data_IF_523487710269
#
_entry.id   IF_523487710269
#
_cell.length_a   1.000
_cell.length_b   1.000
_cell.length_c   1.000
_cell.angle_alpha   90.00
_cell.angle_beta   90.00
_cell.angle_gamma   90.00
#
_symmetry.space_group_name_H-M   'P 1'
#
loop_
_entity.id
_entity.type
_entity.pdbx_description
1 polymer ?
#
# COMPACT_ATOMS: atom_id res chain seq x y z
N UNK A 1 26.84 -4.67 -21.87
CA UNK A 1 25.38 -3.99 -21.54
C UNK A 1 24.93 -2.78 -22.25
N UNK A 2 24.41 -2.56 -22.50
CA UNK A 2 24.49 -1.58 -23.94
C UNK A 2 23.29 -0.74 -23.50
N UNK A 3 23.23 0.88 -23.43
CA UNK A 3 22.74 1.81 -22.34
C UNK A 3 21.94 2.59 -23.32
N UNK A 4 20.74 2.12 -24.54
CA UNK A 4 20.36 2.60 -25.29
C UNK A 4 18.79 2.30 -25.44
N UNK A 5 18.27 1.76 -24.34
CA UNK A 5 16.54 1.59 -24.84
C UNK A 5 15.58 2.63 -23.74
N UNK A 6 15.72 3.71 -23.40
CA UNK A 6 15.21 5.01 -22.51
C UNK A 6 14.64 6.13 -23.55
N UNK A 7 14.91 5.65 -24.84
CA UNK A 7 14.21 6.83 -25.97
C UNK A 7 13.62 6.19 -27.02
N UNK A 8 12.87 5.23 -27.24
CA UNK A 8 12.43 4.86 -27.92
C UNK A 8 11.10 5.34 -27.51
N UNK A 9 9.72 5.67 -28.71
CA UNK A 9 8.23 5.67 -28.24
C UNK A 9 8.08 4.38 -27.70
N UNK A 10 7.38 4.22 -26.54
CA UNK A 10 6.69 2.66 -26.54
C UNK A 10 5.96 2.69 -28.19
N UNK A 11 6.01 1.58 -28.53
CA UNK A 11 4.99 0.75 -29.82
C UNK A 11 3.31 1.13 -29.04
N UNK A 12 2.35 1.48 -29.57
CA UNK A 12 1.50 1.77 -29.06
C UNK A 12 0.42 0.37 -28.65
N UNK A 13 1.16 -0.86 -29.23
CA UNK A 13 0.82 -2.28 -29.03
C UNK A 13 1.17 -2.67 -27.63
N UNK A 14 2.49 -1.98 -27.40
CA UNK A 14 2.77 -2.14 -25.91
C UNK A 14 1.99 -1.32 -25.08
N UNK A 15 2.06 -0.25 -25.18
CA UNK A 15 0.76 0.35 -24.26
C UNK A 15 -0.17 -0.06 -23.71
N UNK A 16 -1.12 -0.31 -24.94
CA UNK A 16 -1.85 -0.89 -24.70
C UNK A 16 -1.79 -2.30 -23.80
N UNK A 17 -1.07 -2.95 -23.86
CA UNK A 17 -0.17 -4.17 -23.46
C UNK A 17 -0.37 -3.78 -21.84
N UNK A 18 0.25 -3.31 -21.42
CA UNK A 18 0.51 -2.63 -20.26
C UNK A 18 -0.28 -1.84 -19.44
N UNK A 19 -1.45 -1.15 -20.55
CA UNK A 19 -2.53 -0.65 -19.56
C UNK A 19 -3.51 -1.94 -19.18
N UNK A 20 -3.48 -2.65 -19.65
CA UNK A 20 -4.59 -4.11 -19.07
C UNK A 20 -3.84 -4.86 -18.17
N UNK A 21 -2.49 -4.93 -18.12
CA UNK A 21 -1.60 -5.54 -17.11
C UNK A 21 -1.82 -4.93 -16.08
N UNK A 22 -1.68 -3.67 -15.94
CA UNK A 22 -1.50 -2.53 -14.98
C UNK A 22 -3.13 -2.42 -14.15
N UNK A 23 -3.65 -2.39 -15.08
CA UNK A 23 -5.51 -2.46 -14.57
C UNK A 23 -5.72 -3.61 -14.05
N UNK A 24 -5.22 -4.71 -14.60
CA UNK A 24 -5.38 -6.40 -13.81
C UNK A 24 -5.07 -6.48 -12.27
N UNK A 25 -3.60 -5.26 -11.96
CA UNK A 25 -2.95 -5.71 -10.93
C UNK A 25 -3.32 -4.63 -10.24
N UNK A 26 -4.30 -3.78 -10.55
CA UNK A 26 -4.97 -2.76 -9.28
C UNK A 26 -6.22 -3.16 -9.03
N UNK A 27 -7.16 -3.73 -9.88
CA UNK A 27 -8.32 -4.87 -9.18
C UNK A 27 -7.84 -6.23 -8.33
N UNK A 28 -6.77 -6.83 -8.40
CA UNK A 28 -6.33 -7.38 -7.50
C UNK A 28 -5.88 -7.08 -6.05
N UNK A 29 -5.10 -5.56 -6.20
CA UNK A 29 -4.50 -5.29 -5.56
C UNK A 29 -5.70 -4.60 -4.58
N UNK A 30 -6.65 -3.58 -4.83
CA UNK A 30 -7.70 -3.55 -4.11
C UNK A 30 -8.25 -4.53 -2.83
N UNK A 31 -8.05 -6.06 -2.95
CA UNK A 31 -8.90 -6.40 -2.81
C UNK A 31 -7.55 -7.60 -1.14
N UNK A 32 -6.06 -7.23 -2.20
CA UNK A 32 -4.25 -7.52 -0.81
C UNK A 32 -4.57 -6.14 0.48
N UNK A 33 -4.98 -4.51 -0.67
CA UNK A 33 -5.65 -3.57 0.70
C UNK A 33 -6.23 -3.41 1.49
N UNK A 34 -7.36 -4.24 1.19
CA UNK A 34 -8.64 -4.11 1.91
C UNK A 34 -8.39 -5.34 3.17
N UNK A 35 -7.52 -6.27 2.27
CA UNK A 35 -7.54 -7.83 3.55
C UNK A 35 -6.20 -6.89 4.45
N UNK A 36 -5.22 -6.09 4.22
CA UNK A 36 -4.14 -5.35 4.73
C UNK A 36 -4.91 -4.53 6.11
N UNK A 37 -5.22 -3.96 5.68
CA UNK A 37 -6.51 -2.86 6.29
C UNK A 37 -7.33 -3.59 7.53
N UNK A 38 -7.87 -4.55 7.28
CA UNK A 38 -8.71 -5.38 7.99
C UNK A 38 -7.53 -6.36 9.82
N UNK A 39 -6.65 -6.71 8.89
CA UNK A 39 -5.70 -7.10 9.89
C UNK A 39 -5.09 -5.77 10.43
N UNK A 40 -4.38 -4.96 10.22
CA UNK A 40 -4.22 -3.93 10.62
C UNK A 40 -5.54 -3.41 12.03
N UNK A 41 -6.51 -3.31 11.70
CA UNK A 41 -7.41 -2.90 12.50
C UNK A 41 -7.50 -3.77 13.67
N UNK A 42 -8.00 -5.50 13.23
CA UNK A 42 -7.93 -5.66 14.46
C UNK A 42 -6.65 -6.19 15.06
N UNK A 43 -5.17 -6.06 14.56
CA UNK A 43 -3.97 -6.02 15.49
C UNK A 43 -4.25 -4.94 16.80
N UNK A 44 -4.34 -3.65 16.33
CA UNK A 44 -4.37 -2.60 16.53
C UNK A 44 -5.95 -2.70 18.31
N UNK A 45 -7.09 -3.59 17.85
CA UNK A 45 -8.07 -3.87 18.51
C UNK A 45 -7.71 -4.35 19.90
N UNK A 46 -6.78 -5.37 19.28
CA UNK A 46 -6.20 -6.60 20.14
C UNK A 46 -5.33 -6.14 21.23
N UNK A 47 -4.30 -5.23 20.65
CA UNK A 47 -3.12 -4.67 21.15
C UNK A 47 -4.29 -3.57 22.77
N UNK A 48 -4.77 -2.54 22.22
CA UNK A 48 -5.61 -2.00 23.40
C UNK A 48 -6.76 -2.47 24.26
N UNK A 49 -6.85 -3.82 24.19
CA UNK A 49 -7.92 -4.95 24.72
C UNK A 49 -6.60 -4.91 25.79
N UNK A 50 -5.71 -6.09 25.22
CA UNK A 50 -4.77 -6.57 26.43
C UNK A 50 -4.28 -5.34 27.24
N UNK A 51 -3.78 -4.28 26.27
CA UNK A 51 -2.94 -3.26 27.34
C UNK A 51 -4.53 -2.57 28.61
N UNK A 52 -5.31 -2.44 28.40
CA UNK A 52 -6.37 -2.55 28.92
C UNK A 52 -6.47 -3.31 30.44
N UNK A 53 -6.43 -4.84 30.06
CA UNK A 53 -6.57 -5.35 30.70
C UNK A 53 -5.65 -5.73 31.66
N UNK A 54 -4.19 -5.98 31.01
CA UNK A 54 -2.95 -5.79 32.46
C UNK A 54 -3.04 -4.71 32.88
N UNK A 55 -3.15 -3.43 32.55
CA UNK A 55 -3.62 -2.27 33.07
C UNK A 55 -4.38 -2.44 34.13
N UNK A 56 -5.21 -2.57 34.04
CA UNK A 56 -6.58 -3.09 35.06
C UNK A 56 -6.12 -3.46 36.05
N UNK A 57 -5.59 -5.06 35.50
CA UNK A 57 -5.11 -5.96 36.81
C UNK A 57 -4.41 -5.58 37.46
N UNK A 58 -2.79 -4.86 37.16
CA UNK A 58 -1.96 -4.66 38.03
C UNK A 58 -2.57 -3.26 38.80
N UNK A 59 -3.24 -2.45 38.23
CA UNK A 59 -4.27 -1.42 39.13
C UNK A 59 -4.87 -2.47 40.48
N UNK A 60 -5.57 -3.08 39.86
CA UNK A 60 -6.42 -3.93 40.87
C UNK A 60 -5.30 -4.42 42.05
N UNK A 61 -4.28 -4.61 42.11
CA UNK A 61 -3.18 -4.74 42.78
C UNK A 61 -2.29 -3.83 43.29
N UNK A 62 -3.26 -2.81 43.57
CA UNK A 62 -2.36 -1.59 44.02
C UNK A 62 -1.18 -0.62 43.42
N UNK A 63 -0.78 -1.34 42.47
CA UNK A 63 0.30 -0.67 41.83
C UNK A 63 0.17 1.06 41.54
N UNK A 64 0.63 1.82 41.27
CA UNK A 64 0.61 3.09 40.99
C UNK A 64 -0.25 3.36 39.49
N UNK A 65 -0.55 4.44 38.87
CA UNK A 65 -1.26 4.29 37.34
C UNK A 65 0.03 4.07 36.24
N UNK A 66 1.14 4.85 36.76
CA UNK A 66 2.73 4.92 36.47
C UNK A 66 3.56 3.19 35.95
N UNK A 67 3.04 2.94 37.08
CA UNK A 67 3.67 1.50 37.04
C UNK A 67 3.20 0.38 36.65
N UNK A 68 1.73 0.72 36.48
CA UNK A 68 0.68 -0.69 35.77
C UNK A 68 0.47 0.01 34.54
N UNK A 69 1.04 1.20 33.76
CA UNK A 69 1.30 1.44 32.51
C UNK A 69 2.27 0.83 32.08
N UNK A 70 3.47 0.93 32.66
CA UNK A 70 4.88 0.62 32.23
C UNK A 70 4.81 -1.24 32.45
N UNK A 71 4.09 -2.02 33.03
CA UNK A 71 4.23 -2.91 33.46
C UNK A 71 3.39 -3.53 31.69
N UNK A 72 1.91 -2.75 31.82
CA UNK A 72 1.12 -3.16 30.23
C UNK A 72 2.22 -3.33 29.17
N UNK A 73 2.64 -1.95 29.09
CA UNK A 73 3.51 -1.82 27.77
C UNK A 73 4.28 -2.71 27.65
N UNK A 74 5.27 -3.40 28.51
CA UNK A 74 6.29 -4.32 28.47
C UNK A 74 5.61 -5.90 28.23
N UNK A 75 4.33 -5.79 28.91
CA UNK A 75 3.71 -7.53 28.59
C UNK A 75 3.04 -7.49 27.53
N UNK A 76 2.40 -6.28 26.70
CA UNK A 76 2.01 -6.18 25.57
C UNK A 76 3.13 -6.00 24.09
N UNK A 77 4.28 -6.05 24.45
CA UNK A 77 5.23 -5.87 23.31
C UNK A 77 5.16 -6.35 22.37
N UNK A 78 4.57 -7.87 22.54
CA UNK A 78 4.45 -8.91 21.32
C UNK A 78 2.62 -8.22 20.66
N UNK A 79 1.76 -7.62 21.06
CA UNK A 79 1.01 -7.04 20.43
C UNK A 79 1.42 -5.69 19.44
N UNK A 80 2.14 -4.80 20.14
CA UNK A 80 2.66 -3.94 19.88
C UNK A 80 2.92 -4.10 18.55
N UNK A 81 4.07 -5.21 18.37
CA UNK A 81 5.12 -5.39 17.03
C UNK A 81 4.14 -6.19 16.25
N UNK A 82 3.15 -6.97 16.60
CA UNK A 82 2.11 -7.57 15.56
C UNK A 82 1.38 -6.47 14.58
N UNK A 83 1.06 -5.06 15.99
CA UNK A 83 -0.28 -4.11 15.09
C UNK A 83 0.88 -2.99 14.15
N UNK A 84 1.93 -3.19 14.82
CA UNK A 84 3.20 -2.16 13.95
C UNK A 84 3.77 -2.69 12.41
N UNK A 85 3.91 -4.14 12.26
CA UNK A 85 3.85 -5.00 11.30
C UNK A 85 2.93 -4.81 10.46
N UNK A 86 1.35 -5.31 11.22
CA UNK A 86 0.29 -5.21 10.26
C UNK A 86 -0.16 -3.37 9.53
N UNK A 87 0.27 -2.73 10.46
CA UNK A 87 0.09 -1.07 9.66
C UNK A 87 0.94 -1.07 9.24
N UNK A 88 2.44 -1.24 8.97
CA UNK A 88 3.66 -0.98 7.95
C UNK A 88 2.67 -1.90 6.56
N UNK A 89 2.66 -3.03 6.74
CA UNK A 89 2.05 -3.89 5.18
C UNK A 89 0.58 -3.02 5.03
N UNK A 90 -0.10 -2.61 5.22
CA UNK A 90 -1.64 -1.75 4.89
C UNK A 90 -0.84 -0.61 4.16
N UNK A 91 0.11 0.24 5.00
CA UNK A 91 0.73 1.58 4.80
C UNK A 91 1.18 0.94 3.07
N UNK A 92 1.78 0.15 3.05
CA UNK A 92 3.19 -0.04 2.13
C UNK A 92 1.89 -0.65 0.92
N UNK A 93 0.78 -1.29 1.07
CA UNK A 93 0.15 -2.11 -0.18
C UNK A 93 -0.99 -1.10 -0.57
N UNK A 94 -1.09 0.04 0.41
CA UNK A 94 -1.66 1.39 -0.08
C UNK A 94 -1.29 2.35 -1.06
N UNK A 95 -0.12 2.58 -0.67
CA UNK A 95 1.19 3.28 -1.68
C UNK A 95 1.81 2.55 -2.44
N UNK A 96 1.79 1.69 -2.93
CA UNK A 96 1.94 0.12 -3.77
C UNK A 96 0.36 0.78 -4.91
N UNK A 97 -0.75 0.66 -4.47
CA UNK A 97 -1.93 0.70 -5.00
C UNK A 97 -1.89 2.09 -5.69
N UNK A 98 -1.30 3.17 -5.31
CA UNK A 98 -1.63 4.60 -5.34
C UNK A 98 -0.40 4.69 -6.86
N UNK A 99 0.94 4.00 -6.79
CA UNK A 99 1.61 3.65 -7.50
C UNK A 99 1.39 3.43 -8.68
N UNK A 100 0.26 2.31 -8.97
CA UNK A 100 0.44 1.84 -9.95
C UNK A 100 -1.09 2.20 -10.49
N UNK A 101 -2.03 2.95 -9.68
CA UNK A 101 -2.68 4.34 -10.32
C UNK A 101 -2.12 5.54 -11.03
N UNK A 102 -1.01 5.42 -10.94
CA UNK A 102 -0.15 6.89 -11.19
C UNK A 102 0.35 6.07 -12.36
N UNK A 103 0.29 4.95 -12.19
CA UNK A 103 1.59 4.39 -14.01
C UNK A 103 0.47 4.21 -14.70
N UNK A 104 -0.70 3.63 -14.07
CA UNK A 104 -1.66 3.88 -15.01
C UNK A 104 -2.10 5.06 -16.08
N UNK A 105 -2.32 6.06 -15.02
CA UNK A 105 -2.76 7.46 -15.41
C UNK A 105 -1.33 7.90 -16.45
N UNK A 106 -0.16 7.62 -16.13
CA UNK A 106 0.65 7.86 -17.39
C UNK A 106 1.07 7.05 -18.63
N UNK A 107 0.52 6.01 -18.67
CA UNK A 107 0.52 5.12 -19.59
C UNK A 107 -0.61 5.49 -20.65
N UNK A 108 -1.94 6.10 -20.02
CA UNK A 108 -3.04 6.71 -21.05
C UNK A 108 -2.80 7.60 -21.57
N UNK A 109 -1.80 8.55 -20.43
CA UNK A 109 -1.36 10.08 -21.00
C UNK A 109 -0.31 9.45 -22.47
N UNK A 110 0.04 8.91 -22.47
CA UNK A 110 1.31 8.62 -23.58
C UNK A 110 0.82 7.85 -24.73
N UNK A 111 -0.51 7.13 -24.68
CA UNK A 111 -1.59 6.17 -25.68
C UNK A 111 -2.28 7.44 -26.40
N UNK A 112 -2.65 8.30 -25.63
CA UNK A 112 -3.26 9.90 -25.78
C UNK A 112 -2.14 10.58 -26.85
N UNK A 113 -1.16 10.86 -26.36
CA UNK A 113 -0.03 11.62 -27.43
C UNK A 113 0.24 10.84 -28.42
N UNK A 114 0.27 9.35 -28.70
CA UNK A 114 0.77 8.41 -29.29
C UNK A 114 -0.81 8.43 -30.98
N UNK A 115 -1.75 8.25 -30.15
CA UNK A 115 -2.83 8.50 -31.10
C UNK A 115 -3.09 9.88 -31.67
N UNK A 116 -2.83 10.43 -31.13
CA UNK A 116 -2.57 12.79 -31.79
C UNK A 116 -1.43 12.47 -32.74
N UNK A 117 -0.77 11.85 -32.26
CA UNK A 117 0.73 11.96 -33.44
C UNK A 117 0.20 11.54 -34.96
N UNK A 118 -0.54 9.94 -34.47
CA UNK A 118 -0.49 9.14 -35.79
C UNK A 118 -1.05 9.91 -37.22
N UNK A 119 -2.36 10.67 -36.88
CA UNK A 119 -3.20 11.30 -37.81
C UNK A 119 -1.96 12.62 -38.32
N UNK A 120 -1.07 13.15 -37.80
CA UNK A 120 -0.46 13.77 -38.11
C UNK A 120 0.82 13.39 -39.26
N UNK A 121 1.08 12.29 -38.89
CA UNK A 121 2.21 11.57 -39.97
C UNK A 121 1.81 11.11 -40.79
N UNK A 122 0.44 10.79 -41.19
CA UNK A 122 -0.42 10.56 -42.42
C UNK A 122 -0.78 11.71 -43.34
N UNK A 123 -1.01 13.20 -42.90
CA UNK A 123 -0.54 14.28 -43.84
C UNK A 123 0.53 14.39 -43.69
N UNK A 124 1.03 14.80 -44.73
CA UNK A 124 2.36 15.25 -45.01
C UNK A 124 2.84 16.86 -45.03
N UNK A 125 3.72 17.57 -44.53
CA UNK A 125 5.32 17.32 -45.43
C UNK A 125 5.03 17.23 -46.69
#
# INVERSE_FOLDING_TARGET
>A
MDGSDYGRPLDPVEVERRIRITADRIEEGVGKVKRANISAKESERLYRLEKARIKDFYRGQGLSHADAETKATLETAKYLEERDHNQAAYEYARDYLYGLKDMLSSLQTQAKGLNAAYPMAGRGL
#
